data_IF_475112178956
#
_entry.id   IF_475112178956
#
_cell.length_a   1.000
_cell.length_b   1.000
_cell.length_c   1.000
_cell.angle_alpha   90.00
_cell.angle_beta   90.00
_cell.angle_gamma   90.00
#
_symmetry.space_group_name_H-M   'P 1'
#
loop_
_entity.id
_entity.type
_entity.pdbx_description
1 polymer ?
#
# COMPACT_ATOMS: atom_id res chain seq x y z
N UNK A 1 8.87 5.20 -1.03
CA UNK A 1 7.82 5.59 0.20
C UNK A 1 6.43 6.37 -0.60
N UNK A 2 5.18 6.26 -0.43
CA UNK A 2 4.61 6.90 -0.85
C UNK A 2 3.84 7.64 0.28
N UNK A 3 3.61 8.92 -0.07
CA UNK A 3 2.92 10.42 0.99
C UNK A 3 1.68 10.57 -0.48
N UNK A 4 0.77 10.96 0.62
CA UNK A 4 -0.34 11.67 -0.02
C UNK A 4 -0.90 13.43 0.61
N UNK A 5 -0.81 14.23 -0.57
CA UNK A 5 -1.03 15.38 -0.21
C UNK A 5 -2.28 16.01 0.39
N UNK A 6 -2.74 16.55 1.14
CA UNK A 6 -4.06 17.18 1.53
C UNK A 6 -4.15 18.65 1.14
N UNK A 7 -5.15 18.85 0.06
CA UNK A 7 -5.22 20.39 -0.40
C UNK A 7 -6.27 20.44 1.00
N UNK A 8 -5.68 21.72 1.31
CA UNK A 8 -6.12 22.24 2.76
C UNK A 8 -7.14 23.36 2.27
N UNK A 9 -7.72 23.15 0.81
CA UNK A 9 -8.87 23.79 0.76
C UNK A 9 -9.98 23.72 -0.12
N UNK A 10 -10.75 24.07 -0.65
CA UNK A 10 -11.84 23.53 -1.12
C UNK A 10 -12.33 24.58 -2.35
N UNK A 11 -11.26 25.64 -3.23
CA UNK A 11 -10.97 26.41 -3.59
C UNK A 11 -10.27 25.85 -5.02
N UNK A 12 -11.05 25.83 -6.34
CA UNK A 12 -10.86 25.71 -7.55
C UNK A 12 -9.12 26.08 -8.30
N UNK A 13 -8.97 27.31 -7.99
CA UNK A 13 -7.60 28.01 -7.74
C UNK A 13 -7.28 28.06 -6.98
N UNK A 14 -6.76 27.17 -5.57
CA UNK A 14 -5.92 26.68 -4.44
C UNK A 14 -4.53 26.95 -4.65
N UNK A 15 -3.75 28.07 -4.20
CA UNK A 15 -2.17 27.88 -4.30
C UNK A 15 -1.28 27.14 -3.98
N UNK A 16 -2.36 26.39 -2.78
CA UNK A 16 -1.73 25.12 -1.98
C UNK A 16 -1.93 23.50 -2.62
N UNK A 17 -2.79 23.69 -3.84
CA UNK A 17 -3.08 22.43 -4.93
C UNK A 17 -1.77 22.89 -5.75
N UNK A 18 -1.52 24.01 -6.32
CA UNK A 18 -0.59 24.26 -7.45
C UNK A 18 0.72 23.61 -6.11
N UNK A 19 0.85 24.56 -4.70
CA UNK A 19 2.23 23.95 -4.24
C UNK A 19 2.74 22.27 -4.31
N UNK A 20 1.10 21.38 -3.43
CA UNK A 20 1.54 19.94 -3.77
C UNK A 20 1.88 19.50 -5.48
N UNK A 21 1.24 19.84 -6.38
CA UNK A 21 1.28 19.64 -7.87
C UNK A 21 2.70 19.75 -8.00
N UNK A 22 3.42 21.41 -7.47
CA UNK A 22 4.76 21.33 -7.98
C UNK A 22 5.73 20.74 -7.41
N UNK A 23 5.64 19.69 -5.77
CA UNK A 23 6.14 18.64 -5.10
C UNK A 23 6.12 17.61 -5.55
N UNK A 24 4.60 17.20 -6.08
CA UNK A 24 4.74 16.01 -7.24
C UNK A 24 5.24 16.10 -8.27
N UNK A 25 5.58 16.94 -9.29
CA UNK A 25 6.28 16.69 -10.44
C UNK A 25 7.87 16.91 -9.94
N UNK A 26 8.15 17.66 -9.06
CA UNK A 26 9.94 18.29 -9.24
C UNK A 26 10.42 16.83 -8.18
N UNK A 27 9.83 16.57 -7.30
CA UNK A 27 9.96 15.96 -6.18
C UNK A 27 9.78 14.27 -6.71
N UNK A 28 9.43 13.95 -8.17
CA UNK A 28 8.68 12.23 -7.89
C UNK A 28 9.98 11.17 -8.39
N UNK A 29 11.38 11.80 -8.04
CA UNK A 29 12.02 10.76 -7.93
C UNK A 29 12.27 10.10 -6.43
N UNK A 30 12.30 10.77 -5.51
CA UNK A 30 12.51 11.03 -4.11
C UNK A 30 11.15 10.34 -3.19
N UNK A 31 9.80 10.42 -4.00
CA UNK A 31 8.85 9.48 -3.58
C UNK A 31 7.72 9.84 -4.56
N UNK A 32 6.70 9.24 -3.82
CA UNK A 32 5.62 8.73 -5.02
C UNK A 32 4.77 10.00 -4.11
N UNK A 33 3.75 11.03 -4.82
CA UNK A 33 2.75 11.64 -3.93
C UNK A 33 1.31 11.86 -4.65
N UNK A 34 0.58 11.55 -4.02
CA UNK A 34 -0.91 11.59 -4.80
C UNK A 34 -1.23 12.64 -3.77
N UNK A 35 -1.90 13.66 -4.77
CA UNK A 35 -2.38 14.91 -4.41
C UNK A 35 -4.08 14.41 -4.17
N UNK A 36 -4.83 14.76 -2.94
CA UNK A 36 -6.05 14.27 -2.38
C UNK A 36 -6.47 15.50 -2.34
N UNK A 37 -7.57 16.01 -2.78
CA UNK A 37 -8.84 17.08 -2.85
C UNK A 37 -9.66 16.79 -1.94
N UNK A 38 -10.57 17.99 -1.03
CA UNK A 38 -11.32 18.25 0.18
C UNK A 38 -12.43 18.43 -0.54
N UNK A 39 -12.74 19.18 -2.07
CA UNK A 39 -14.21 19.82 -2.00
C UNK A 39 -14.96 19.04 -2.12
N UNK A 40 -14.84 17.61 -2.21
CA UNK A 40 -16.21 17.27 -2.15
C UNK A 40 -16.71 16.39 -1.03
N UNK A 41 -16.16 16.44 0.10
CA UNK A 41 -16.17 15.91 1.75
C UNK A 41 -17.25 17.30 1.80
N UNK A 42 -18.32 16.88 2.37
CA UNK A 42 -19.61 17.03 3.14
C UNK A 42 -19.45 17.84 4.36
N UNK A 43 -19.90 19.13 4.41
CA UNK A 43 -19.87 19.61 5.91
C UNK A 43 -19.82 18.61 7.49
N UNK A 44 -18.98 18.83 8.48
CA UNK A 44 -18.79 17.82 8.93
C UNK A 44 -20.45 17.64 9.93
N UNK A 45 -21.02 16.09 9.97
CA UNK A 45 -22.65 16.18 10.64
C UNK A 45 -21.92 14.66 11.33
N UNK A 46 -22.74 15.09 12.78
CA UNK A 46 -22.55 13.69 13.32
C UNK A 46 -23.48 12.94 13.31
N UNK A 47 -24.55 13.41 12.55
CA UNK A 47 -26.10 12.23 12.67
C UNK A 47 -25.50 11.68 11.04
N UNK A 48 -24.64 12.08 10.37
CA UNK A 48 -24.43 11.62 8.54
C UNK A 48 -22.98 10.50 9.29
N UNK A 49 -23.07 9.67 8.54
CA UNK A 49 -22.54 8.60 8.21
C UNK A 49 -20.91 8.45 7.50
N UNK A 50 -20.05 8.70 7.80
CA UNK A 50 -18.75 8.87 6.40
C UNK A 50 -18.94 7.81 5.71
N UNK A 51 -18.62 6.53 6.37
CA UNK A 51 -18.66 5.40 5.15
C UNK A 51 -19.72 5.32 3.89
N UNK A 52 -20.41 6.40 4.30
CA UNK A 52 -21.63 6.50 2.78
C UNK A 52 -21.30 7.79 1.85
N UNK A 53 -20.23 8.09 2.30
CA UNK A 53 -19.40 9.25 1.82
C UNK A 53 -18.22 9.10 0.99
N UNK A 54 -18.28 8.71 -0.41
CA UNK A 54 -16.94 8.09 -1.33
C UNK A 54 -16.46 8.95 -1.27
N UNK A 55 -16.08 10.31 -1.15
CA UNK A 55 -14.62 11.05 -1.17
C UNK A 55 -14.31 10.74 0.50
N UNK A 56 -15.01 10.27 1.69
CA UNK A 56 -14.52 10.43 2.86
C UNK A 56 -13.77 8.94 3.08
N UNK A 57 -14.46 8.01 2.43
CA UNK A 57 -13.86 6.31 2.00
C UNK A 57 -12.80 6.64 1.43
N UNK A 58 -12.85 7.66 0.71
CA UNK A 58 -11.45 7.44 -0.61
C UNK A 58 -10.67 8.37 0.39
N UNK A 59 -10.45 9.02 1.15
CA UNK A 59 -9.63 9.84 1.66
C UNK A 59 -9.10 9.14 3.10
N UNK A 60 -10.15 8.45 3.42
CA UNK A 60 -9.52 7.67 4.88
C UNK A 60 -8.56 6.57 4.61
N UNK A 61 -8.98 5.63 3.40
CA UNK A 61 -8.33 4.46 2.77
C UNK A 61 -6.78 5.53 2.21
N UNK A 62 -6.49 6.35 1.61
CA UNK A 62 -5.34 6.76 1.07
C UNK A 62 -4.81 7.21 2.34
N UNK A 63 -5.20 8.09 2.88
CA UNK A 63 -4.16 8.45 4.66
C UNK A 63 -3.56 6.98 5.47
N UNK A 64 -4.73 6.47 5.51
CA UNK A 64 -4.27 5.41 6.15
C UNK A 64 -3.16 3.84 6.10
N UNK A 65 -3.19 3.92 4.67
CA UNK A 65 -2.33 2.99 3.95
C UNK A 65 -1.14 4.11 3.06
N UNK A 66 -0.80 5.37 3.12
CA UNK A 66 0.31 5.98 3.34
C UNK A 66 1.27 6.32 4.29
N UNK A 67 2.97 6.19 4.00
CA UNK A 67 3.62 6.32 4.73
C UNK A 67 3.35 7.57 5.38
N UNK A 68 3.24 8.65 5.00
CA UNK A 68 2.99 9.83 5.67
C UNK A 68 2.27 11.12 4.78
N UNK A 69 1.75 12.11 5.38
CA UNK A 69 0.93 13.24 4.88
C UNK A 69 1.93 14.37 5.04
N UNK A 70 1.34 15.05 3.47
CA UNK A 70 1.72 16.18 3.69
C UNK A 70 0.52 17.32 3.54
N UNK A 71 0.25 18.00 4.27
CA UNK A 71 -1.26 18.77 4.09
C UNK A 71 -0.66 20.58 3.74
N UNK A 72 -1.16 20.95 2.68
CA UNK A 72 -0.91 22.02 1.93
C UNK A 72 -2.26 23.04 2.36
N UNK A 73 -2.07 23.74 3.59
CA UNK A 73 -3.10 24.62 4.57
C UNK A 73 -2.97 26.10 3.64
N UNK A 74 -4.13 26.87 3.26
CA UNK A 74 -4.17 28.06 3.09
C UNK A 74 -4.29 29.25 4.70
N UNK A 75 -4.07 30.21 4.73
CA UNK A 75 -4.50 31.56 5.92
C UNK A 75 -5.90 31.97 5.94
N UNK A 76 -6.46 31.79 6.58
CA UNK A 76 -8.22 32.02 6.33
C UNK A 76 -8.46 33.01 7.91
N UNK A 77 -8.62 34.26 8.12
CA UNK A 77 -8.90 34.92 9.11
C UNK A 77 -7.87 34.68 10.22
N UNK A 78 -6.51 34.29 10.51
CA UNK A 78 -5.71 33.82 11.28
C UNK A 78 -5.65 32.44 11.30
N UNK A 79 -5.92 31.58 10.45
CA UNK A 79 -6.64 30.13 11.38
C UNK A 79 -6.82 29.49 9.85
N UNK A 80 -6.69 28.02 9.93
CA UNK A 80 -6.67 27.23 8.52
C UNK A 80 -8.13 27.39 7.80
N UNK A 81 -8.39 26.95 6.93
CA UNK A 81 -9.82 26.56 6.31
C UNK A 81 -10.80 26.09 7.11
N UNK A 82 -12.39 26.63 6.94
CA UNK A 82 -12.77 26.17 7.27
C UNK A 82 -13.71 24.70 6.65
N UNK A 83 -13.28 24.28 5.99
CA UNK A 83 -13.40 22.83 4.73
C UNK A 83 -11.69 22.00 5.30
N UNK A 84 -11.31 22.23 5.60
CA UNK A 84 -9.94 21.76 6.15
C UNK A 84 -10.00 21.39 7.62
N UNK A 85 -10.68 22.23 8.48
CA UNK A 85 -11.39 21.91 9.70
C UNK A 85 -12.05 20.86 10.09
N UNK A 86 -12.67 20.52 8.82
CA UNK A 86 -14.52 19.78 8.71
C UNK A 86 -13.60 19.16 8.55
N UNK A 87 -12.52 18.25 7.34
CA UNK A 87 -12.51 17.28 7.05
C UNK A 87 -11.65 16.70 8.48
N UNK A 88 -10.85 17.41 8.63
CA UNK A 88 -10.47 16.52 10.18
C UNK A 88 -11.23 16.37 10.80
N UNK A 89 -12.37 17.04 11.38
CA UNK A 89 -13.59 16.26 12.31
C UNK A 89 -13.97 14.72 12.06
N UNK A 90 -14.36 14.97 10.28
CA UNK A 90 -15.01 13.40 10.17
C UNK A 90 -13.55 12.71 9.86
N UNK A 91 -12.56 12.77 10.14
CA UNK A 91 -11.40 12.01 10.05
C UNK A 91 -10.94 12.32 11.66
N UNK A 92 -11.32 12.32 12.45
CA UNK A 92 -11.23 12.12 13.89
C UNK A 92 -11.92 11.91 14.68
N UNK A 93 -13.51 11.39 13.90
CA UNK A 93 -15.03 11.51 14.89
C UNK A 93 -14.68 10.03 14.82
N UNK A 94 -15.49 8.36 13.96
CA UNK A 94 -15.72 7.65 14.02
C UNK A 94 -14.10 6.72 13.62
N UNK A 95 -13.51 7.31 12.74
CA UNK A 95 -12.05 6.79 12.29
C UNK A 95 -10.97 7.96 12.62
N UNK A 96 -9.93 7.31 12.12
CA UNK A 96 -8.86 7.95 13.08
C UNK A 96 -7.38 7.91 12.31
N UNK A 97 -7.60 7.81 10.90
CA UNK A 97 -6.47 7.48 9.88
C UNK A 97 -5.19 8.76 10.02
N UNK A 98 -5.28 9.69 11.08
CA UNK A 98 -3.73 10.26 11.07
C UNK A 98 -3.20 10.15 12.43
N UNK A 99 -4.39 8.58 13.48
CA UNK A 99 -2.98 8.59 14.23
C UNK A 99 -2.02 7.87 14.30
N UNK A 100 -0.89 8.37 14.59
CA UNK A 100 0.45 7.84 14.99
C UNK A 100 1.12 8.18 13.28
N UNK A 101 0.32 8.79 12.25
CA UNK A 101 0.25 9.34 11.16
C UNK A 101 2.19 10.45 11.03
N UNK A 102 2.97 10.15 10.41
CA UNK A 102 4.04 11.43 10.33
C UNK A 102 3.18 12.37 9.37
N UNK A 103 2.90 13.57 9.57
CA UNK A 103 2.37 15.10 9.36
C UNK A 103 3.56 15.92 8.97
N UNK A 104 3.75 16.49 7.75
CA UNK A 104 4.22 17.37 7.40
C UNK A 104 3.39 18.31 6.90
N UNK A 105 3.56 19.97 7.38
CA UNK A 105 2.44 21.07 7.11
C UNK A 105 3.28 22.05 6.03
N UNK A 106 3.09 21.92 4.95
CA UNK A 106 3.25 23.67 4.42
C UNK A 106 2.12 24.40 3.99
N UNK A 107 2.29 25.48 3.12
CA UNK A 107 1.20 25.98 2.95
C UNK A 107 1.42 27.67 1.84
N UNK A 108 0.57 27.85 1.66
CA UNK A 108 1.12 29.06 0.41
C UNK A 108 -0.36 29.99 1.09
N UNK A 109 0.19 31.52 0.93
CA UNK A 109 -0.59 32.73 0.98
C UNK A 109 -0.27 33.98 -0.08
N UNK A 110 -1.56 34.72 0.11
CA UNK A 110 -1.32 36.13 -0.97
C UNK A 110 -0.57 37.01 -0.48
N UNK A 111 0.18 37.19 1.44
CA UNK A 111 0.75 38.02 1.84
C UNK A 111 2.31 37.08 1.96
N UNK A 112 3.22 38.03 2.62
CA UNK A 112 4.54 37.91 3.09
C UNK A 112 4.52 37.15 3.97
N UNK A 113 3.46 37.20 4.79
CA UNK A 113 4.05 35.71 6.20
C UNK A 113 3.52 34.78 6.03
N UNK A 114 3.42 34.04 4.25
CA UNK A 114 3.07 32.45 4.54
C UNK A 114 1.72 32.58 5.09
N UNK A 115 1.56 31.09 5.49
CA UNK A 115 0.53 30.41 6.65
C UNK A 115 0.75 30.26 7.77
N UNK A 116 2.41 31.56 8.31
CA UNK A 116 2.68 31.15 9.81
C UNK A 116 1.25 30.56 10.83
N UNK A 117 0.28 31.54 10.76
CA UNK A 117 -0.69 31.45 12.19
C UNK A 117 -1.52 30.12 12.01
N UNK A 118 -1.99 29.70 10.52
CA UNK A 118 -2.53 29.01 10.64
C UNK A 118 -1.88 26.93 10.24
N UNK A 119 -0.20 27.46 10.04
CA UNK A 119 0.27 25.89 10.54
C UNK A 119 0.26 25.81 11.99
N UNK A 120 0.41 26.79 12.80
CA UNK A 120 0.60 26.93 14.70
C UNK A 120 -0.64 26.33 14.74
N UNK A 121 -1.57 27.14 14.72
CA UNK A 121 -3.35 26.49 14.69
C UNK A 121 -3.54 25.10 13.92
N UNK A 122 -3.25 24.72 13.04
CA UNK A 122 -3.21 23.36 12.52
C UNK A 122 -2.41 22.03 13.46
N UNK A 123 -0.85 22.51 13.60
CA UNK A 123 0.03 21.35 14.25
C UNK A 123 -1.26 21.42 16.34
N UNK A 124 -1.76 22.17 16.80
CA UNK A 124 -2.38 22.01 17.44
C UNK A 124 -3.73 21.30 17.45
N UNK A 125 -4.44 21.17 16.74
CA UNK A 125 -5.49 20.54 15.96
C UNK A 125 -4.88 19.01 15.78
N UNK A 126 -3.84 19.04 14.85
CA UNK A 126 -3.56 17.48 14.99
C UNK A 126 -2.82 16.65 16.35
N UNK A 127 -2.12 17.57 16.95
CA UNK A 127 -2.03 16.95 18.41
C UNK A 127 -3.46 16.54 19.50
N UNK A 128 -4.12 16.93 18.92
CA UNK A 128 -5.21 16.77 19.96
C UNK A 128 -5.58 15.28 19.74
N UNK A 129 -6.14 14.75 21.03
CA UNK A 129 -6.46 13.50 21.78
C UNK A 129 -7.28 13.36 20.16
N UNK A 130 -7.43 12.21 19.46
CA UNK A 130 -8.53 11.21 18.54
C UNK A 130 -7.82 12.03 17.31
N UNK A 131 -6.89 12.84 17.06
CA UNK A 131 -6.54 12.86 15.56
C UNK A 131 -4.49 12.30 15.84
N UNK A 132 -4.30 12.59 16.70
CA UNK A 132 -3.12 11.85 17.86
C UNK A 132 -1.96 12.05 15.82
N UNK A 133 -1.56 12.61 15.51
CA UNK A 133 -0.68 12.75 14.19
C UNK A 133 0.50 12.71 14.78
N UNK A 134 1.58 12.29 14.10
CA UNK A 134 2.68 12.86 14.65
C UNK A 134 3.28 13.51 13.27
N UNK A 135 3.47 15.31 14.20
CA UNK A 135 3.36 16.01 13.20
C UNK A 135 4.88 16.72 13.07
N UNK A 136 5.60 16.88 11.95
CA UNK A 136 6.94 17.20 12.07
C UNK A 136 7.74 18.55 12.69
N UNK A 137 8.42 18.54 13.78
CA UNK A 137 8.64 19.53 14.45
C UNK A 137 9.96 20.98 13.21
N UNK A 138 10.03 21.69 13.51
CA UNK A 138 10.58 22.98 12.98
C UNK A 138 10.98 22.74 11.28
N UNK A 139 10.28 22.32 10.46
CA UNK A 139 10.34 22.74 9.57
C UNK A 139 9.23 23.45 8.52
N UNK A 140 8.68 24.34 8.93
CA UNK A 140 7.61 25.37 8.46
C UNK A 140 7.85 25.60 6.76
N UNK A 141 7.44 24.89 5.97
CA UNK A 141 7.51 25.89 4.56
C UNK A 141 6.14 26.93 4.68
N UNK A 142 6.37 28.04 4.71
CA UNK A 142 5.87 29.16 4.46
C UNK A 142 6.15 30.16 2.78
N UNK A 143 5.09 29.67 1.87
CA UNK A 143 5.12 30.52 0.59
C UNK A 143 4.68 31.50 0.67
N UNK A 144 5.18 32.62 0.97
CA UNK A 144 4.37 34.21 0.57
C UNK A 144 3.87 34.30 -0.55
N UNK A 145 3.54 35.51 -1.07
CA UNK A 145 2.96 36.23 -1.87
C UNK A 145 2.82 35.12 -3.67
N UNK A 146 1.93 34.06 -2.91
CA UNK A 146 1.63 33.45 -3.67
C UNK A 146 1.29 33.22 -5.81
N UNK A 147 0.65 34.29 -5.48
CA UNK A 147 0.31 35.35 -6.73
C UNK A 147 1.48 35.18 -7.95
N UNK A 148 2.57 35.31 -7.08
CA UNK A 148 4.30 36.06 -8.36
C UNK A 148 4.59 35.15 -7.57
N UNK A 149 4.47 33.90 -6.60
CA UNK A 149 5.58 32.86 -6.47
C UNK A 149 6.05 31.53 -7.59
N UNK A 150 5.21 31.40 -8.31
CA UNK A 150 4.37 30.62 -9.10
C UNK A 150 4.60 31.06 -11.03
N UNK A 151 5.12 30.31 -11.54
CA UNK A 151 5.61 30.52 -12.79
C UNK A 151 4.10 30.25 -13.59
N UNK A 152 4.35 29.96 -15.21
CA UNK A 152 2.95 29.71 -15.84
C UNK A 152 2.69 28.08 -16.07
N UNK A 153 3.64 27.65 -15.71
CA UNK A 153 3.64 25.86 -15.44
C UNK A 153 3.40 25.61 -14.30
N UNK A 154 3.51 26.19 -13.52
CA UNK A 154 3.22 26.09 -11.72
C UNK A 154 4.15 25.64 -10.80
N UNK A 155 4.94 25.85 -11.70
CA UNK A 155 6.91 26.10 -11.04
C UNK A 155 7.19 27.45 -10.01
N UNK A 156 7.46 26.41 -8.82
CA UNK A 156 8.06 28.02 -7.91
C UNK A 156 9.26 28.47 -8.82
N UNK A 157 9.15 30.22 -8.64
CA UNK A 157 10.41 30.65 -9.18
C UNK A 157 11.60 30.98 -8.77
N UNK A 158 11.40 31.24 -7.35
CA UNK A 158 12.64 31.10 -6.64
C UNK A 158 13.05 30.07 -6.46
N UNK A 159 14.56 29.66 -6.73
CA UNK A 159 15.65 28.61 -6.98
C UNK A 159 15.69 28.17 -5.23
N UNK A 160 16.23 29.63 -4.41
CA UNK A 160 16.45 29.46 -3.03
C UNK A 160 15.09 28.87 -2.21
N UNK A 161 13.89 29.12 -2.56
CA UNK A 161 12.60 28.63 -1.87
C UNK A 161 12.49 27.08 -2.44
N UNK A 162 13.01 27.11 -3.95
CA UNK A 162 12.76 25.33 -3.91
C UNK A 162 13.75 24.62 -2.89
N UNK A 163 15.36 25.00 -3.10
CA UNK A 163 16.13 24.66 -2.31
C UNK A 163 15.55 24.05 -0.78
N UNK A 164 15.00 25.42 0.09
CA UNK A 164 15.03 25.01 1.66
C UNK A 164 13.39 24.31 1.03
N UNK A 165 12.59 24.06 0.22
CA UNK A 165 11.72 23.00 0.51
C UNK A 165 12.15 21.76 0.13
N UNK A 166 13.02 21.47 -0.81
CA UNK A 166 13.72 20.38 -0.93
C UNK A 166 14.66 19.57 1.03
N UNK A 167 14.77 21.11 1.07
CA UNK A 167 16.04 20.85 2.38
C UNK A 167 14.44 20.54 3.64
N UNK A 168 13.12 20.86 3.44
CA UNK A 168 12.06 20.53 4.47
C UNK A 168 11.46 19.40 4.17
N UNK A 169 11.30 18.56 2.84
CA UNK A 169 10.89 17.27 2.70
C UNK A 169 12.05 16.08 2.53
N UNK A 170 13.31 16.69 2.58
CA UNK A 170 14.62 15.59 2.59
C UNK A 170 14.29 15.09 4.46
N UNK A 171 14.44 16.27 4.73
CA UNK A 171 13.70 15.86 6.24
C UNK A 171 12.52 14.96 7.26
N UNK A 172 11.50 15.43 6.07
CA UNK A 172 10.36 14.95 6.14
C UNK A 172 10.71 13.27 5.81
N UNK A 173 11.26 12.88 4.92
CA UNK A 173 11.18 11.46 4.33
C UNK A 173 12.45 10.67 5.48
N UNK A 174 13.32 11.35 6.15
CA UNK A 174 14.15 11.25 7.50
C UNK A 174 13.07 10.50 8.83
N UNK A 175 12.38 11.63 8.70
CA UNK A 175 11.33 11.52 10.16
C UNK A 175 10.32 10.38 9.93
N UNK A 176 10.00 10.44 8.87
CA UNK A 176 8.83 8.97 8.44
C UNK A 176 9.45 8.03 8.64
N UNK A 177 11.05 7.91 8.28
CA UNK A 177 11.72 6.32 8.27
C UNK A 177 12.19 6.26 10.14
N UNK A 178 11.75 7.26 11.05
CA UNK A 178 12.27 7.52 12.40
C UNK A 178 10.87 6.39 12.84
N UNK A 179 9.71 7.51 12.28
CA UNK A 179 8.35 7.45 13.34
C UNK A 179 7.46 6.20 13.13
N UNK A 180 7.76 5.83 11.39
CA UNK A 180 7.09 4.40 11.31
C UNK A 180 7.09 3.22 11.98
N UNK A 181 8.76 3.40 12.74
CA UNK A 181 9.36 2.44 14.04
C UNK A 181 8.12 2.46 14.87
N UNK A 182 7.49 3.32 15.34
CA UNK A 182 6.57 3.73 16.66
C UNK A 182 5.35 3.29 16.12
N UNK A 183 4.75 3.02 15.04
CA UNK A 183 3.11 2.73 14.59
C UNK A 183 3.56 1.30 14.55
N UNK A 184 2.19 0.82 15.67
CA UNK A 184 2.05 -0.49 16.18
C UNK A 184 0.81 -1.09 14.90
N UNK A 185 0.97 -2.16 14.47
CA UNK A 185 0.18 -2.72 13.16
C UNK A 185 -1.35 -2.87 13.85
N UNK A 186 -2.37 -2.57 12.84
CA UNK A 186 -3.33 -2.81 13.80
C UNK A 186 -4.19 -4.30 14.31
N UNK A 187 -4.66 -4.71 14.82
CA UNK A 187 -5.01 -5.71 15.37
C UNK A 187 -5.57 -6.38 14.18
N UNK A 188 -5.08 -7.63 14.00
CA UNK A 188 -6.05 -8.45 13.22
C UNK A 188 -7.37 -9.09 13.70
N UNK A 189 -8.63 -8.81 13.37
CA UNK A 189 -9.56 -9.10 14.14
C UNK A 189 -9.65 -10.60 12.78
N UNK A 190 -10.35 -11.43 13.30
CA UNK A 190 -10.93 -12.87 12.60
C UNK A 190 -11.23 -12.53 11.67
N UNK A 191 -10.73 -13.08 10.60
CA UNK A 191 -11.01 -13.21 9.19
C UNK A 191 -12.17 -14.24 8.53
N UNK A 192 -13.45 -13.97 7.97
CA UNK A 192 -14.86 -14.52 7.61
C UNK A 192 -14.28 -15.40 6.26
N UNK A 193 -13.31 -16.45 6.74
CA UNK A 193 -12.52 -17.67 5.58
C UNK A 193 -13.74 -18.48 4.80
N UNK A 194 -15.05 -18.13 5.26
CA UNK A 194 -16.22 -19.28 4.56
C UNK A 194 -17.31 -18.11 3.95
N UNK A 195 -17.13 -17.21 3.79
CA UNK A 195 -18.36 -16.34 3.27
C UNK A 195 -19.48 -15.98 3.87
N UNK A 196 -19.41 -16.33 5.41
CA UNK A 196 -20.72 -16.55 5.75
C UNK A 196 -21.31 -15.31 5.58
N UNK A 197 -20.97 -14.36 5.22
CA UNK A 197 -21.53 -12.45 4.86
C UNK A 197 -21.56 -12.16 3.45
N UNK A 198 -22.52 -11.51 2.73
CA UNK A 198 -22.38 -11.18 1.69
C UNK A 198 -21.56 -9.50 1.10
N UNK A 199 -21.00 -9.40 0.35
CA UNK A 199 -20.61 -8.22 -0.29
C UNK A 199 -21.56 -8.07 -1.85
N UNK A 200 -21.15 -6.66 -2.42
CA UNK A 200 -21.61 -6.22 -3.60
C UNK A 200 -21.63 -8.07 -4.85
N UNK A 201 -20.74 -8.02 -4.88
CA UNK A 201 -20.25 -9.16 -5.86
C UNK A 201 -20.66 -10.59 -5.72
N UNK A 202 -21.42 -10.80 -4.67
CA UNK A 202 -21.50 -11.96 -3.63
C UNK A 202 -22.24 -12.47 -5.04
N UNK A 203 -22.14 -13.76 -5.31
CA UNK A 203 -23.20 -14.84 -6.48
C UNK A 203 -24.18 -15.51 -5.23
N UNK A 204 -25.63 -15.04 -5.36
CA UNK A 204 -26.21 -16.08 -4.66
C UNK A 204 -26.45 -17.11 -5.32
N UNK A 205 -27.23 -17.98 -4.73
CA UNK A 205 -27.86 -19.19 -5.41
C UNK A 205 -27.22 -20.60 -5.68
N UNK A 206 -25.93 -20.34 -5.67
CA UNK A 206 -25.21 -21.60 -6.02
C UNK A 206 -24.60 -21.68 -4.58
N UNK A 207 -23.79 -22.61 -4.53
CA UNK A 207 -23.05 -22.95 -2.89
C UNK A 207 -21.73 -22.92 -3.58
N UNK A 208 -20.77 -21.77 -2.97
CA UNK A 208 -19.05 -21.96 -3.21
C UNK A 208 -18.43 -22.37 -3.62
N UNK A 209 -18.81 -23.68 -2.71
CA UNK A 209 -17.68 -25.05 -2.85
C UNK A 209 -18.35 -26.33 -3.96
N UNK A 210 -19.24 -25.73 -4.46
CA UNK A 210 -19.84 -26.49 -5.79
C UNK A 210 -18.94 -26.79 -6.55
N UNK A 211 -18.49 -27.88 -7.33
CA UNK A 211 -17.26 -28.24 -8.12
C UNK A 211 -17.78 -27.81 -9.22
N UNK A 212 -19.30 -27.29 -9.74
CA UNK A 212 -19.70 -26.95 -11.08
C UNK A 212 -19.80 -24.90 -10.98
N UNK A 213 -19.07 -24.81 -10.00
CA UNK A 213 -19.86 -23.30 -9.54
C UNK A 213 -19.40 -22.21 -10.56
N UNK A 214 -18.35 -22.17 -11.34
CA UNK A 214 -18.28 -21.96 -12.45
C UNK A 214 -19.84 -21.56 -13.33
N UNK A 215 -20.17 -22.43 -14.36
CA UNK A 215 -20.92 -22.80 -14.73
C UNK A 215 -22.45 -22.23 -14.18
N UNK A 216 -22.43 -22.49 -13.03
CA UNK A 216 -23.89 -22.51 -12.46
C UNK A 216 -23.60 -21.06 -12.31
N UNK A 217 -22.76 -20.81 -11.85
CA UNK A 217 -22.64 -18.70 -11.14
C UNK A 217 -22.40 -18.35 -12.66
N UNK A 218 -21.44 -18.23 -13.53
CA UNK A 218 -22.10 -17.98 -15.27
C UNK A 218 -23.49 -17.86 -15.64
N UNK A 219 -24.51 -18.83 -15.58
CA UNK A 219 -25.36 -18.97 -15.49
C UNK A 219 -26.24 -17.85 -15.19
N UNK A 220 -26.07 -17.85 -13.75
CA UNK A 220 -27.06 -17.14 -13.25
C UNK A 220 -27.02 -15.40 -12.89
N UNK A 221 -25.78 -15.49 -13.85
CA UNK A 221 -25.33 -13.50 -13.62
C UNK A 221 -25.22 -13.00 -15.07
N UNK A 222 -25.52 -14.36 -15.80
CA UNK A 222 -25.42 -13.82 -17.43
C UNK A 222 -24.38 -13.45 -17.91
N UNK A 223 -22.94 -14.40 -17.35
CA UNK A 223 -21.80 -14.04 -18.23
C UNK A 223 -21.11 -14.44 -18.85
N UNK A 224 -20.65 -13.59 -20.15
CA UNK A 224 -20.11 -13.37 -21.24
C UNK A 224 -19.12 -14.52 -20.97
N UNK A 225 -18.99 -15.45 -22.72
CA UNK A 225 -17.70 -15.58 -22.97
C UNK A 225 -17.68 -15.27 -24.52
N UNK A 226 -16.75 -16.36 -25.23
CA UNK A 226 -16.11 -15.64 -26.49
C UNK A 226 -15.86 -14.09 -26.88
N UNK A 227 -16.39 -14.34 -28.25
CA UNK A 227 -15.69 -12.85 -28.83
C UNK A 227 -16.14 -11.48 -28.56
N UNK A 228 -17.31 -11.32 -27.39
CA UNK A 228 -17.70 -10.41 -27.08
C UNK A 228 -16.68 -9.27 -26.01
N UNK A 229 -16.85 -8.08 -26.81
CA UNK A 229 -15.85 -6.72 -26.51
C UNK A 229 -15.91 -6.71 -25.21
N UNK A 230 -14.88 -6.60 -24.44
CA UNK A 230 -14.99 -6.22 -23.06
C UNK A 230 -13.87 -4.43 -22.86
N UNK A 231 -14.10 -3.64 -22.24
CA UNK A 231 -13.72 -2.14 -21.85
C UNK A 231 -12.68 -2.12 -20.89
N UNK A 232 -11.96 -2.67 -20.73
CA UNK A 232 -10.95 -2.29 -19.48
C UNK A 232 -10.64 -0.94 -19.62
N UNK A 233 -9.33 -0.44 -18.64
CA UNK A 233 -8.85 0.92 -17.79
C UNK A 233 -8.57 2.04 -19.30
N UNK A 234 -7.27 1.22 -20.06
CA UNK A 234 -6.90 1.51 -20.91
C UNK A 234 -6.82 1.05 -22.52
N UNK A 235 -8.14 0.01 -22.80
CA UNK A 235 -8.06 -1.21 -23.73
C UNK A 235 -9.63 -1.38 -23.76
N UNK A 236 -9.63 -2.38 -24.79
CA UNK A 236 -10.88 -3.28 -25.39
C UNK A 236 -10.38 -4.15 -26.39
N UNK A 237 -10.89 -5.48 -25.79
CA UNK A 237 -11.01 -6.67 -25.91
C UNK A 237 -11.54 -7.62 -25.64
N UNK A 238 -11.82 -8.91 -26.12
CA UNK A 238 -13.12 -9.86 -26.17
C UNK A 238 -11.85 -10.85 -25.07
N UNK A 239 -13.10 -11.34 -24.62
CA UNK A 239 -12.96 -12.55 -23.20
C UNK A 239 -12.20 -13.74 -23.83
N UNK A 240 -12.02 -14.14 -24.91
CA UNK A 240 -11.65 -14.88 -25.62
C UNK A 240 -9.76 -13.99 -25.84
N UNK A 241 -9.50 -12.97 -26.28
CA UNK A 241 -8.70 -12.43 -25.68
C UNK A 241 -8.13 -12.35 -24.73
N UNK A 242 -8.74 -11.66 -23.70
CA UNK A 242 -8.35 -11.36 -21.96
C UNK A 242 -8.21 -12.88 -21.79
N UNK A 243 -8.76 -14.14 -21.56
CA UNK A 243 -8.05 -15.80 -21.60
C UNK A 243 -7.14 -15.68 -22.42
N UNK A 244 -6.81 -15.29 -23.88
CA UNK A 244 -5.41 -15.49 -23.91
C UNK A 244 -4.00 -14.89 -23.49
N UNK A 245 -4.16 -13.70 -23.04
CA UNK A 245 -3.59 -12.91 -22.49
C UNK A 245 -3.05 -13.04 -20.85
N UNK A 246 -4.04 -13.57 -20.21
CA UNK A 246 -3.73 -14.48 -18.98
C UNK A 246 -3.07 -15.43 -18.68
N UNK A 247 -3.67 -16.67 -19.74
CA UNK A 247 -3.21 -17.78 -20.27
C UNK A 247 -1.16 -17.32 -20.55
N UNK A 248 -1.25 -16.35 -20.96
CA UNK A 248 0.28 -15.79 -21.69
C UNK A 248 1.57 -15.46 -20.43
N UNK A 249 0.58 -15.25 -19.50
CA UNK A 249 1.52 -15.04 -18.41
C UNK A 249 2.54 -15.32 -17.82
N UNK A 250 3.82 -15.42 -17.49
CA UNK A 250 4.81 -16.18 -17.44
C UNK A 250 4.75 -16.38 -15.33
N UNK A 251 3.81 -16.53 -15.48
CA UNK A 251 3.52 -16.66 -13.79
C UNK A 251 1.95 -17.04 -13.59
N UNK A 252 2.07 -18.01 -12.35
CA UNK A 252 0.77 -18.58 -11.41
C UNK A 252 -0.29 -17.40 -11.50
N UNK A 253 -1.17 -17.07 -11.71
CA UNK A 253 -2.29 -15.82 -10.91
C UNK A 253 -3.51 -16.73 -10.46
N UNK A 254 -3.74 -16.01 -9.00
CA UNK A 254 -4.74 -16.01 -8.26
C UNK A 254 -5.73 -15.42 -7.93
N UNK A 255 -7.08 -15.30 -7.87
CA UNK A 255 -7.77 -14.24 -7.27
C UNK A 255 -8.73 -14.83 -6.06
N UNK A 256 -8.74 -13.79 -5.11
CA UNK A 256 -9.81 -13.87 -3.79
C UNK A 256 -10.40 -12.64 -3.64
N UNK A 257 -11.82 -12.84 -3.63
CA UNK A 257 -12.22 -11.30 -3.57
C UNK A 257 -12.72 -10.77 -2.11
N UNK A 258 -12.93 -9.95 -1.93
CA UNK A 258 -13.13 -9.01 0.02
C UNK A 258 -13.59 -9.70 0.48
N UNK A 259 -14.39 -11.23 -0.16
CA UNK A 259 -15.41 -11.71 0.94
C UNK A 259 -14.65 -13.23 1.03
N UNK A 260 -13.37 -13.04 0.59
CA UNK A 260 -12.40 -14.18 0.43
C UNK A 260 -12.81 -15.41 -0.42
N UNK A 261 -13.21 -15.27 -1.20
CA UNK A 261 -14.08 -16.53 -2.30
C UNK A 261 -12.81 -16.31 -2.41
N UNK A 262 -12.01 -17.85 -3.42
CA UNK A 262 -11.27 -17.44 -4.52
C UNK A 262 -11.94 -18.07 -5.89
N UNK A 263 -11.75 -16.98 -6.95
CA UNK A 263 -12.84 -17.04 -8.17
C UNK A 263 -12.22 -17.70 -8.83
N UNK A 264 -10.92 -17.06 -8.86
CA UNK A 264 -10.08 -17.30 -10.21
C UNK A 264 -8.65 -17.73 -9.88
N UNK A 265 -8.11 -18.28 -11.08
CA UNK A 265 -6.89 -18.60 -11.29
C UNK A 265 -6.49 -18.75 -12.61
N UNK A 266 -5.25 -18.46 -13.58
CA UNK A 266 -4.56 -18.66 -15.10
C UNK A 266 -4.34 -20.41 -14.81
N UNK A 267 -5.34 -21.01 -15.42
CA UNK A 267 -5.25 -22.25 -15.61
C UNK A 267 -4.11 -22.98 -17.11
N UNK A 268 -2.67 -22.29 -17.02
CA UNK A 268 -2.33 -22.46 -18.36
C UNK A 268 -1.31 -24.42 -17.99
N UNK A 269 -1.63 -24.92 -16.79
CA UNK A 269 -0.48 -26.18 -17.27
C UNK A 269 -1.83 -27.34 -17.38
N UNK A 270 -1.34 -28.76 -18.30
CA UNK A 270 -2.14 -29.43 -18.86
C UNK A 270 -2.30 -30.87 -17.71
N UNK A 271 -1.41 -30.21 -16.34
CA UNK A 271 -1.28 -31.50 -15.21
C UNK A 271 -1.06 -30.28 -14.36
N UNK A 272 -2.28 -30.24 -13.40
CA UNK A 272 -2.25 -29.56 -11.48
C UNK A 272 -1.05 -30.01 -11.06
N UNK A 273 -0.48 -31.40 -11.05
CA UNK A 273 0.69 -31.16 -10.28
C UNK A 273 2.17 -30.46 -10.93
N UNK A 274 2.32 -29.57 -12.05
CA UNK A 274 2.83 -29.19 -12.49
C UNK A 274 3.14 -28.07 -11.71
N UNK A 275 1.71 -27.49 -11.67
CA UNK A 275 1.83 -25.86 -10.82
C UNK A 275 2.37 -25.60 -9.50
N UNK A 276 2.99 -24.72 -9.18
CA UNK A 276 3.83 -24.00 -8.19
C UNK A 276 2.53 -23.85 -6.71
N UNK A 277 1.62 -23.38 -7.22
CA UNK A 277 0.44 -23.60 -6.50
C UNK A 277 -0.18 -24.13 -7.09
N UNK A 278 -0.65 -25.33 -6.54
CA UNK A 278 -1.51 -26.32 -7.24
C UNK A 278 -2.96 -25.92 -7.07
N UNK A 279 -3.89 -25.57 -8.44
CA UNK A 279 -5.28 -25.12 -8.47
C UNK A 279 -5.66 -26.26 -9.51
N UNK A 280 -7.31 -27.00 -9.21
CA UNK A 280 -8.14 -27.71 -9.92
C UNK A 280 -9.24 -26.57 -10.57
N UNK A 281 -9.89 -27.05 -11.42
CA UNK A 281 -11.44 -25.85 -11.82
C UNK A 281 -12.33 -26.48 -10.99
N UNK A 282 -12.38 -27.56 -10.06
CA UNK A 282 -13.44 -27.81 -9.31
C UNK A 282 -12.96 -26.82 -7.86
N UNK A 283 -12.11 -26.20 -7.74
CA UNK A 283 -11.81 -25.06 -6.67
C UNK A 283 -12.39 -23.30 -7.31
N UNK A 284 -12.12 -23.11 -8.47
CA UNK A 284 -12.84 -21.61 -8.55
C UNK A 284 -14.15 -21.84 -8.11
N UNK A 285 -14.41 -20.65 -7.38
CA UNK A 285 -15.54 -20.47 -6.36
C UNK A 285 -15.28 -21.37 -4.92
N UNK A 286 -14.55 -21.20 -4.60
CA UNK A 286 -14.93 -22.11 -3.35
C UNK A 286 -14.38 -21.08 -2.22
N UNK A 287 -14.93 -21.64 -0.73
CA UNK A 287 -14.41 -20.24 0.37
C UNK A 287 -13.11 -20.60 0.53
N UNK A 288 -11.79 -19.73 1.01
CA UNK A 288 -10.81 -19.50 0.81
C UNK A 288 -10.51 -20.67 2.36
N UNK A 289 -11.17 -21.22 3.05
CA UNK A 289 -11.62 -21.68 3.81
C UNK A 289 -11.35 -23.43 3.54
N UNK A 290 -12.38 -23.66 2.99
CA UNK A 290 -12.29 -24.40 1.83
C UNK A 290 -11.18 -24.87 1.28
N UNK A 291 -10.59 -24.17 0.37
CA UNK A 291 -9.12 -24.21 -0.54
C UNK A 291 -7.94 -24.37 0.04
N UNK A 292 -8.45 -24.01 1.07
CA UNK A 292 -6.79 -24.21 2.46
C UNK A 292 -7.32 -25.57 3.77
N UNK A 293 -8.26 -25.94 3.33
CA UNK A 293 -9.05 -26.77 4.42
C UNK A 293 -8.35 -28.27 4.95
N UNK A 294 -7.36 -28.79 4.27
CA UNK A 294 -5.97 -29.50 4.45
C UNK A 294 -5.09 -28.85 5.53
N UNK A 295 -5.09 -27.40 6.02
CA UNK A 295 -3.81 -27.25 6.79
C UNK A 295 -4.35 -27.44 7.91
N UNK A 296 -3.61 -27.38 8.95
CA UNK A 296 -3.94 -27.73 10.56
C UNK A 296 -3.64 -25.86 10.70
N UNK A 297 -4.62 -26.04 12.14
CA UNK A 297 -5.30 -24.86 12.54
C UNK A 297 -3.71 -23.79 13.05
N UNK A 298 -3.20 -24.31 13.07
CA UNK A 298 -1.77 -23.15 13.70
C UNK A 298 -1.34 -22.18 12.29
N UNK A 299 -1.89 -23.50 10.54
CA UNK A 299 -1.45 -23.07 9.33
C UNK A 299 -2.22 -21.90 8.73
N UNK A 300 -3.71 -21.94 9.51
CA UNK A 300 -4.84 -21.30 9.19
C UNK A 300 -4.69 -20.22 9.20
N UNK A 301 -4.26 -19.64 10.61
CA UNK A 301 -4.12 -18.42 11.15
C UNK A 301 -2.96 -17.82 10.79
N UNK A 302 -2.19 -18.06 9.98
CA UNK A 302 -1.53 -18.01 8.81
C UNK A 302 -2.42 -16.65 7.58
N UNK A 303 -2.76 -17.94 7.02
CA UNK A 303 -4.05 -17.37 5.85
C UNK A 303 -4.29 -16.14 6.41
N UNK A 304 -5.09 -15.83 7.70
CA UNK A 304 -6.08 -14.81 8.22
C UNK A 304 -4.66 -13.79 8.31
N UNK A 305 -3.39 -14.09 8.85
CA UNK A 305 -2.56 -13.38 9.15
C UNK A 305 -2.42 -12.29 7.98
N UNK A 306 -2.37 -13.17 6.45
CA UNK A 306 -1.88 -12.47 5.17
C UNK A 306 -3.37 -11.77 4.68
N UNK A 307 -4.37 -12.29 4.98
CA UNK A 307 -5.84 -11.67 4.63
C UNK A 307 -5.77 -9.77 5.12
N UNK A 308 -5.35 -10.45 6.44
CA UNK A 308 -6.16 -9.14 7.75
C UNK A 308 -4.66 -8.03 7.45
N UNK A 309 -3.54 -8.52 7.47
CA UNK A 309 -2.69 -7.14 6.91
C UNK A 309 -2.41 -6.57 5.77
N UNK A 310 -3.06 -7.29 5.03
CA UNK A 310 -3.30 -6.75 3.51
C UNK A 310 -4.44 -5.91 3.25
N UNK A 311 -5.98 -6.33 4.16
CA UNK A 311 -7.07 -5.94 4.57
C UNK A 311 -7.18 -4.61 5.42
N UNK A 312 -6.25 -4.79 6.36
CA UNK A 312 -6.15 -3.56 7.08
C UNK A 312 -4.83 -2.10 6.28
N UNK A 313 -4.54 -2.55 5.24
CA UNK A 313 -3.38 -1.76 4.74
C UNK A 313 -2.32 -1.28 5.22
N UNK A 314 -1.80 -2.28 6.50
CA UNK A 314 -0.95 -2.40 7.07
C UNK A 314 0.70 -3.11 6.09
N UNK A 315 0.59 -3.83 5.16
CA UNK A 315 1.01 -3.71 3.87
C UNK A 315 0.36 -3.91 2.45
N UNK A 316 1.33 -3.62 1.81
CA UNK A 316 0.55 -3.89 0.20
C UNK A 316 0.74 -5.02 -0.24
N UNK A 317 1.42 -5.62 -0.16
CA UNK A 317 2.27 -7.07 -0.47
C UNK A 317 2.78 -7.79 0.89
N UNK A 318 2.28 -9.15 0.56
CA UNK A 318 3.28 -10.12 1.07
C UNK A 318 3.45 -11.27 0.63
N UNK A 319 4.98 -11.37 0.82
CA UNK A 319 5.90 -12.25 0.07
C UNK A 319 6.34 -13.11 1.12
N UNK A 320 6.33 -14.79 0.11
CA UNK A 320 6.90 -15.85 0.85
C UNK A 320 7.50 -16.73 -0.23
N UNK A 321 8.91 -16.93 0.42
CA UNK A 321 9.29 -18.38 -0.28
C UNK A 321 8.47 -19.80 0.17
N UNK A 322 8.54 -20.85 -0.98
CA UNK A 322 7.58 -21.70 -0.55
C UNK A 322 8.91 -22.83 -0.31
N UNK A 323 8.80 -23.51 1.10
CA UNK A 323 10.00 -24.39 1.55
C UNK A 323 9.88 -25.71 1.27
N UNK A 324 10.86 -26.80 0.84
CA UNK A 324 10.40 -27.76 0.53
C UNK A 324 10.37 -28.26 -1.22
N UNK A 325 11.07 -26.86 -1.90
CA UNK A 325 10.59 -27.32 -3.10
C UNK A 325 11.83 -27.85 -4.04
N UNK A 326 11.71 -28.57 -5.16
CA UNK A 326 12.91 -29.11 -5.91
C UNK A 326 14.14 -28.50 -5.75
N UNK A 327 15.46 -29.30 -6.17
CA UNK A 327 16.47 -28.19 -6.20
C UNK A 327 16.60 -27.66 -7.86
N UNK A 328 16.87 -25.93 -7.82
CA UNK A 328 16.78 -25.11 -9.21
C UNK A 328 15.04 -24.35 -8.98
N UNK A 329 14.65 -24.19 -8.09
CA UNK A 329 12.81 -24.11 -7.56
C UNK A 329 13.21 -23.00 -6.51
N UNK A 330 13.06 -21.82 -6.87
CA UNK A 330 12.49 -20.65 -5.87
C UNK A 330 11.39 -20.38 -5.92
N UNK A 331 10.25 -20.80 -5.28
CA UNK A 331 8.75 -20.88 -5.59
C UNK A 331 8.54 -19.56 -4.50
N UNK A 332 7.95 -18.82 -5.30
CA UNK A 332 7.80 -17.46 -4.68
C UNK A 332 6.21 -17.20 -4.59
N UNK A 333 5.91 -17.18 -3.50
CA UNK A 333 4.42 -16.75 -3.66
C UNK A 333 4.19 -15.00 -3.59
N UNK A 334 3.55 -14.48 -4.20
CA UNK A 334 3.39 -12.44 -3.48
C UNK A 334 1.90 -12.45 -3.68
N UNK A 335 1.55 -12.32 -2.67
CA UNK A 335 0.45 -11.77 -2.35
C UNK A 335 0.19 -10.30 -2.19
N UNK A 336 -0.68 -9.72 -3.30
CA UNK A 336 -1.13 -8.36 -3.67
C UNK A 336 -2.30 -8.12 -3.04
N UNK A 337 -2.40 -7.09 -2.57
CA UNK A 337 -3.44 -6.18 -1.96
C UNK A 337 -4.40 -6.06 -3.42
N UNK A 338 -5.82 -5.77 -3.53
CA UNK A 338 -6.85 -4.93 -4.73
C UNK A 338 -7.47 -4.15 -3.81
N UNK A 339 -7.91 -2.87 -4.31
CA UNK A 339 -8.25 -2.12 -3.78
C UNK A 339 -9.21 -1.08 -4.65
N UNK A 340 -11.01 -1.45 -4.68
CA UNK A 340 -12.25 -0.37 -5.45
C UNK A 340 -11.47 1.00 -4.96
N UNK A 341 -12.26 1.58 -6.04
CA UNK A 341 -12.03 3.06 -6.47
C UNK A 341 -11.65 4.18 -5.47
N UNK A 342 -12.87 3.94 -4.57
CA UNK A 342 -13.00 4.56 -3.24
C UNK A 342 -11.19 4.33 -2.28
N UNK A 343 -10.26 3.21 -2.77
CA UNK A 343 -9.26 2.61 -2.09
C UNK A 343 -10.22 1.82 -0.65
N UNK A 344 -10.73 1.12 -0.70
CA UNK A 344 -11.15 0.18 -0.17
C UNK A 344 -10.63 -1.25 -0.42
N UNK A 345 -10.24 -2.07 0.71
CA UNK A 345 -10.06 -3.15 0.12
C UNK A 345 -10.94 -4.78 -0.94
N UNK A 346 -10.15 -4.87 -2.01
CA UNK A 346 -11.43 -5.37 -3.00
C UNK A 346 -10.91 -6.81 -2.87
N UNK A 347 -9.68 -7.65 -2.50
CA UNK A 347 -9.47 -8.91 -2.19
C UNK A 347 -7.78 -9.11 -2.80
N UNK A 348 -7.24 -9.75 -2.79
CA UNK A 348 -5.88 -10.72 -3.41
C UNK A 348 -5.15 -11.17 -4.74
N UNK A 349 -4.72 -10.80 -5.23
CA UNK A 349 -4.25 -10.95 -6.56
C UNK A 349 -2.80 -11.72 -6.05
N UNK A 350 -2.79 -13.42 -6.22
CA UNK A 350 -1.81 -14.03 -5.86
C UNK A 350 -1.06 -14.13 -7.16
N UNK A 351 0.43 -14.10 -6.90
CA UNK A 351 1.72 -14.18 -7.80
C UNK A 351 2.00 -15.46 -7.43
N UNK A 352 2.58 -16.18 -8.39
CA UNK A 352 3.06 -17.27 -8.01
C UNK A 352 4.01 -17.60 -9.24
N UNK A 353 5.57 -17.63 -8.83
CA UNK A 353 6.80 -18.09 -9.97
C UNK A 353 7.75 -19.09 -9.54
N UNK A 354 8.73 -19.94 -10.47
CA UNK A 354 9.81 -19.86 -10.09
C UNK A 354 10.80 -18.68 -10.54
N UNK A 355 11.68 -18.57 -8.94
CA UNK A 355 12.43 -16.82 -9.52
C UNK A 355 13.70 -17.65 -9.83
N UNK A 356 14.73 -18.65 -10.05
CA UNK A 356 15.33 -19.08 -10.10
C UNK A 356 15.62 -18.77 -11.57
N UNK A 357 15.17 -18.52 -12.69
CA UNK A 357 15.64 -18.83 -14.23
C UNK A 357 15.61 -17.17 -14.20
N UNK A 358 14.85 -15.78 -13.51
CA UNK A 358 14.91 -14.70 -13.49
C UNK A 358 16.33 -14.05 -13.04
N UNK A 359 16.48 -15.34 -11.93
CA UNK A 359 17.80 -14.57 -11.10
C UNK A 359 19.09 -15.41 -11.89
N UNK A 360 18.73 -16.35 -12.34
CA UNK A 360 19.96 -16.65 -13.49
C UNK A 360 20.15 -15.94 -14.50
N UNK A 361 19.29 -15.63 -15.02
CA UNK A 361 18.99 -14.58 -16.34
C UNK A 361 19.83 -13.33 -15.86
N UNK A 362 20.00 -12.88 -14.68
CA UNK A 362 20.13 -11.42 -14.33
C UNK A 362 21.67 -11.88 -13.89
N UNK A 363 22.12 -12.92 -13.10
CA UNK A 363 23.61 -13.08 -12.92
C UNK A 363 24.20 -12.90 -13.95
N UNK A 364 24.10 -13.77 -15.12
CA UNK A 364 24.74 -14.27 -16.54
C UNK A 364 24.57 -13.37 -17.11
N UNK A 365 23.61 -12.47 -17.19
CA UNK A 365 23.81 -11.37 -18.07
C UNK A 365 24.76 -9.78 -17.62
N UNK A 366 24.70 -10.08 -16.54
CA UNK A 366 25.38 -8.51 -15.59
C UNK A 366 26.92 -8.84 -15.27
N UNK A 367 26.75 -10.02 -15.26
CA UNK A 367 28.16 -11.05 -14.69
C UNK A 367 28.35 -10.84 -12.92
N UNK A 368 27.19 -10.31 -12.28
CA UNK A 368 27.50 -10.49 -11.43
C UNK A 368 26.80 -11.99 -10.20
N UNK A 369 27.50 -11.77 -8.99
CA UNK A 369 27.74 -13.10 -8.00
C UNK A 369 26.81 -12.69 -6.96
N UNK A 370 26.24 -13.64 -6.18
CA UNK A 370 25.36 -13.83 -5.14
C UNK A 370 26.95 -13.93 -4.41
N UNK A 371 26.97 -13.17 -2.92
CA UNK A 371 27.70 -13.29 -2.12
C UNK A 371 27.10 -13.48 -0.95
N UNK A 372 27.75 -14.33 -0.03
CA UNK A 372 26.88 -14.13 1.27
C UNK A 372 26.14 -15.26 1.61
N UNK A 373 25.91 -15.93 3.03
CA UNK A 373 25.13 -17.08 2.62
C UNK A 373 25.93 -17.99 3.58
N UNK A 374 25.52 -17.93 5.05
CA UNK A 374 26.13 -19.14 5.90
C UNK A 374 26.23 -20.73 5.76
N UNK A 375 26.95 -20.57 4.73
CA UNK A 375 27.41 -22.45 4.44
C UNK A 375 29.17 -22.56 4.68
N UNK A 376 29.39 -24.12 5.20
CA UNK A 376 30.33 -23.72 5.75
C UNK A 376 31.62 -23.86 4.81
N UNK A 377 32.90 -22.81 4.94
CA UNK A 377 33.56 -23.00 3.99
C UNK A 377 34.26 -24.22 3.84
N UNK A 378 34.51 -23.91 2.19
CA UNK A 378 35.26 -25.11 1.69
C UNK A 378 37.13 -25.33 1.83
N UNK A 379 37.20 -26.35 2.60
CA UNK A 379 38.44 -26.86 2.96
C UNK A 379 39.63 -26.48 1.74
N UNK A 380 40.15 -24.99 2.00
CA UNK A 380 41.51 -25.06 0.99
C UNK A 380 41.76 -24.03 -0.06
N UNK A 381 42.46 -22.91 0.19
CA UNK A 381 42.78 -22.33 -1.34
C UNK A 381 42.99 -20.85 -1.27
N UNK A 382 44.56 -21.13 -0.83
CA UNK A 382 45.07 -19.60 -0.70
C UNK A 382 44.89 -18.61 -2.17
N UNK A 383 44.42 -17.49 -1.62
CA UNK A 383 44.84 -16.49 -2.83
C UNK A 383 44.03 -14.78 -2.38
N UNK A 384 44.86 -14.46 -2.02
CA UNK A 384 44.76 -12.91 -1.57
C UNK A 384 44.28 -11.88 -2.48
N UNK A 385 43.37 -10.60 -1.94
CA UNK A 385 43.67 -9.47 -2.26
C UNK A 385 42.78 -8.11 -1.33
N UNK A 386 43.45 -7.48 -0.80
CA UNK A 386 43.29 -6.44 -0.01
C UNK A 386 41.79 -5.32 0.04
N UNK A 387 41.31 -5.43 1.08
CA UNK A 387 40.36 -4.23 1.83
C UNK A 387 41.20 -3.02 2.31
N UNK A 388 41.78 -2.55 2.45
CA UNK A 388 42.11 -1.59 3.02
C UNK A 388 40.81 -1.07 3.69
N UNK A 389 41.21 -0.66 4.96
CA UNK A 389 41.13 0.91 5.65
C UNK A 389 40.11 1.08 6.10
N UNK A 390 40.08 1.04 7.22
CA UNK A 390 39.37 1.90 7.93
C UNK A 390 38.04 2.27 8.97
N UNK A 391 37.98 1.36 9.91
CA UNK A 391 37.99 1.58 11.21
C UNK A 391 37.72 3.23 11.56
N UNK A 392 36.54 2.76 12.59
CA UNK A 392 36.15 3.55 14.23
C UNK A 392 35.25 3.02 15.29
N UNK A 393 35.81 2.02 15.81
CA UNK A 393 35.00 2.10 17.19
C UNK A 393 34.85 3.26 18.15
N UNK A 394 34.22 3.34 19.17
CA UNK A 394 33.77 2.17 19.80
C UNK A 394 32.54 2.74 21.19
N UNK A 395 31.92 1.65 21.91
CA UNK A 395 31.82 2.76 23.47
C UNK A 395 30.66 1.14 24.03
N UNK A 396 31.64 -0.12 24.60
CA UNK A 396 31.25 -0.98 24.80
C UNK A 396 30.16 -0.79 26.39
N UNK A 397 30.13 -1.89 26.97
CA UNK A 397 29.85 -2.67 28.09
C UNK A 397 28.70 -2.46 28.98
N UNK A 398 27.84 -3.00 28.95
CA UNK A 398 26.63 -3.05 30.56
C UNK A 398 25.53 -4.85 30.26
N UNK A 399 26.36 -5.79 30.43
CA UNK A 399 25.22 -6.66 29.98
C UNK A 399 24.02 -7.05 31.46
N UNK A 400 22.83 -7.78 30.78
CA UNK A 400 22.32 -9.12 31.46
C UNK A 400 20.65 -9.16 30.91
N UNK A 401 20.69 -10.55 30.58
CA UNK A 401 19.74 -11.59 31.02
C UNK A 401 18.44 -11.51 30.30
N UNK A 402 17.88 -12.17 29.71
CA UNK A 402 16.48 -12.97 29.10
C UNK A 402 16.44 -13.00 27.70
N UNK A 403 16.53 -14.54 27.75
CA UNK A 403 16.22 -15.46 26.76
C UNK A 403 14.77 -15.37 26.14
N UNK A 404 14.73 -15.09 25.24
CA UNK A 404 13.43 -15.46 24.28
C UNK A 404 14.19 -16.50 22.78
N UNK A 405 14.04 -17.65 22.86
CA UNK A 405 14.41 -18.47 21.94
C UNK A 405 13.27 -18.35 20.69
N UNK A 406 13.56 -17.91 19.51
CA UNK A 406 13.38 -17.70 18.54
C UNK A 406 13.60 -18.75 17.51
N UNK A 407 13.15 -19.88 17.63
CA UNK A 407 13.34 -20.99 16.75
C UNK A 407 12.04 -20.76 16.36
N UNK A 408 11.93 -20.06 14.78
CA UNK A 408 11.24 -20.31 13.62
C UNK A 408 11.13 -22.33 12.95
N UNK A 409 11.32 -22.91 13.22
CA UNK A 409 11.61 -24.27 12.61
C UNK A 409 10.11 -24.59 12.00
N UNK A 410 10.28 -23.93 10.69
CA UNK A 410 9.01 -24.23 9.75
C UNK A 410 9.56 -25.19 8.99
N UNK A 411 9.79 -26.80 8.98
CA UNK A 411 9.48 -27.77 8.30
C UNK A 411 9.81 -29.43 9.17
N UNK A 412 8.52 -29.51 9.27
CA UNK A 412 7.91 -30.89 8.82
C UNK A 412 6.55 -31.50 8.64
#
# INVERSE_FOLDING_TARGET
MKFVGLVGSNYDQSYNRKLLEFIRRHFKLKFELEVLEIDEVPMFNQDEKWDESFQLRYLYNKITRADGVIIATPEHNHTISASLKSVLEWLSYEVHPFENKPVMIVGASYYDQGTSRAQVHLRKILDAPGVNAYTLPGNEFLLGKAKEAFDINGNIINEGTVNFLETCLDNFVKYVGVVSKLKKPKPIEPEDLYCTNSIATTIQGVDPDDPEWVEKAAELVGAVSGDTYVKLDHGILTVNQIDMFLKAMPFELTFADDNNQFLYFNNAHQDPDTMFGKRVRAQSGNRLGTVHGTLPDSRMKNVEWVVGVLRNGDQEYVRTIVPGTPEGVINTHNYQAMYYPDGSYAGINEIIFNFQPWLDWYLNTTGQRLVGGNAAAPAGGHGGADATSGASDAGDAGGHGGGADATSGASN
#
